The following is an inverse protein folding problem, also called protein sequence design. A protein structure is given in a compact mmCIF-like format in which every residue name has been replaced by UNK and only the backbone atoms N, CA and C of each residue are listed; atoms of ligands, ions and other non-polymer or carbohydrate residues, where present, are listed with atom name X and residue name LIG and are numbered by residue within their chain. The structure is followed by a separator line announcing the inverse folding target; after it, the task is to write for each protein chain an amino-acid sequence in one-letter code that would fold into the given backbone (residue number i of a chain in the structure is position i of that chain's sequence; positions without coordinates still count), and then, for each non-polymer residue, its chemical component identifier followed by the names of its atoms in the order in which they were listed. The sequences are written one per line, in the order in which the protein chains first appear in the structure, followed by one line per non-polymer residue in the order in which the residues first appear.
data_IF_325625471592
#
_entry.id   IF_325625471592
#
_cell.length_a   1.000
_cell.length_b   1.000
_cell.length_c   1.000
_cell.angle_alpha   90.00
_cell.angle_beta   90.00
_cell.angle_gamma   90.00
#
_symmetry.space_group_name_H-M   'P 1'
#
loop_
_entity.id
_entity.type
_entity.pdbx_description
1 polymer ?
#
# COMPACT_ATOMS: atom_id res chain seq x y z
N UNK A 1 -10.75 2.45 11.39
CA UNK A 1 -10.66 4.30 10.99
C UNK A 1 -9.56 4.66 10.31
N UNK A 2 -10.37 4.69 8.78
CA UNK A 2 -9.46 5.20 7.60
C UNK A 2 -8.54 7.01 8.22
N UNK A 3 -7.40 6.65 8.12
CA UNK A 3 -6.37 8.03 9.14
C UNK A 3 -6.77 8.91 8.05
N UNK A 4 -7.08 10.42 8.27
CA UNK A 4 -7.80 11.29 7.34
C UNK A 4 -7.00 12.58 7.18
N UNK A 5 -5.94 12.30 6.16
CA UNK A 5 -5.16 13.06 5.94
C UNK A 5 -5.59 14.14 4.81
N UNK A 6 -5.05 15.62 5.08
CA UNK A 6 -5.37 16.46 3.94
C UNK A 6 -4.56 16.23 3.26
N UNK A 7 -4.60 15.77 1.95
CA UNK A 7 -4.46 15.40 1.01
C UNK A 7 -5.87 15.74 -0.20
N UNK A 8 -5.42 16.47 -1.27
CA UNK A 8 -5.86 17.15 -2.59
C UNK A 8 -6.00 16.13 -3.15
N UNK A 9 -7.31 16.25 -3.69
CA UNK A 9 -7.85 15.09 -5.08
C UNK A 9 -6.98 14.69 -6.13
N UNK A 10 -5.58 15.48 -6.62
CA UNK A 10 -4.52 15.45 -7.28
C UNK A 10 -3.38 14.79 -6.96
N UNK A 11 -3.22 14.94 -5.52
CA UNK A 11 -2.20 14.06 -5.12
C UNK A 11 -2.93 12.74 -4.72
N UNK A 12 -3.88 12.44 -4.04
CA UNK A 12 -4.63 11.00 -4.01
C UNK A 12 -4.82 10.75 -5.74
N UNK A 13 -4.46 10.97 -6.45
CA UNK A 13 -4.69 10.32 -7.77
C UNK A 13 -3.26 10.44 -7.96
N UNK A 14 -2.16 11.13 -7.75
CA UNK A 14 -1.13 10.84 -7.96
C UNK A 14 -0.13 9.44 -7.09
N UNK A 15 -0.99 9.47 -5.83
CA UNK A 15 -0.84 8.08 -5.51
C UNK A 15 -1.04 7.30 -6.08
N UNK A 16 -2.36 6.83 -6.16
CA UNK A 16 -2.89 5.77 -6.93
C UNK A 16 -2.28 5.58 -8.43
N UNK A 17 -1.74 6.43 -8.89
CA UNK A 17 -0.75 6.15 -10.27
C UNK A 17 0.05 5.63 -10.01
N UNK A 18 0.85 6.17 -8.88
CA UNK A 18 1.81 5.19 -8.30
C UNK A 18 1.90 3.72 -7.67
N UNK A 19 0.79 3.34 -7.97
CA UNK A 19 0.48 2.03 -7.22
C UNK A 19 0.55 1.18 -8.43
N UNK A 20 1.15 0.11 -7.96
CA UNK A 20 1.48 -1.25 -9.06
C UNK A 20 0.57 -1.54 -9.62
N UNK A 21 0.30 -1.96 -11.29
CA UNK A 21 -0.52 -2.37 -12.41
C UNK A 21 -0.79 -3.28 -11.72
N UNK A 22 -2.09 -3.76 -11.91
CA UNK A 22 -2.70 -5.12 -11.77
C UNK A 22 -2.42 -5.84 -12.46
N UNK A 23 -1.83 -5.56 -13.40
CA UNK A 23 -1.33 -6.77 -14.75
C UNK A 23 -2.26 -7.68 -15.26
N UNK A 24 -3.13 -8.16 -16.45
CA UNK A 24 -4.46 -8.82 -16.48
C UNK A 24 -5.87 -8.32 -16.55
N UNK A 25 -5.68 -7.11 -15.43
CA UNK A 25 -7.25 -6.37 -15.35
C UNK A 25 -6.66 -5.03 -16.51
N UNK A 26 -7.85 -4.47 -16.13
CA UNK A 26 -8.55 -2.80 -16.60
C UNK A 26 -7.40 -2.07 -15.69
N UNK A 27 -5.96 -2.08 -16.20
CA UNK A 27 -5.05 -0.89 -15.37
C UNK A 27 -5.19 0.25 -14.68
N UNK A 28 -6.58 0.65 -15.86
CA UNK A 28 -6.90 2.37 -15.71
C UNK A 28 -8.07 2.12 -13.94
N UNK A 29 -8.61 1.14 -13.73
CA UNK A 29 -9.63 0.66 -12.66
C UNK A 29 -8.66 0.15 -11.58
N UNK A 30 -8.21 -0.94 -11.99
CA UNK A 30 -7.30 -1.58 -10.81
C UNK A 30 -6.03 -1.82 -10.53
N UNK A 31 -5.42 -1.59 -9.40
CA UNK A 31 -4.12 -1.66 -9.14
C UNK A 31 -4.01 -2.99 -7.93
N UNK A 32 -2.67 -2.70 -7.68
CA UNK A 32 -1.87 -4.18 -6.66
C UNK A 32 -1.37 -3.26 -5.68
N UNK A 33 -1.87 -3.23 -4.50
CA UNK A 33 -0.87 -2.62 -2.98
C UNK A 33 0.37 -3.62 -3.05
N UNK A 34 0.44 -3.14 -2.17
CA UNK A 34 2.53 -3.47 -1.61
C UNK A 34 2.38 -5.43 -1.53
N UNK A 35 1.23 -5.32 -0.43
CA UNK A 35 0.98 -7.09 -0.46
C UNK A 35 0.71 -7.78 -1.91
N UNK A 36 -0.11 -7.21 -3.14
CA UNK A 36 -0.37 -7.39 -4.11
C UNK A 36 -1.84 -7.48 -4.04
N UNK A 37 -2.70 -6.94 -3.13
CA UNK A 37 -4.28 -7.41 -2.90
C UNK A 37 -4.62 -6.42 -4.30
N UNK A 38 -5.70 -6.60 -4.66
CA UNK A 38 -6.50 -6.05 -5.71
C UNK A 38 -7.03 -4.75 -5.07
N UNK A 39 -6.88 -3.42 -5.56
CA UNK A 39 -8.03 -2.39 -5.14
C UNK A 39 -8.30 -1.43 -6.52
N UNK A 40 -10.00 -0.83 -6.13
CA UNK A 40 -10.17 -0.23 -7.42
C UNK A 40 -10.24 1.37 -7.13
N UNK A 41 -10.15 1.99 -8.42
CA UNK A 41 -10.08 3.59 -8.26
C UNK A 41 -11.31 3.67 -7.31
N UNK A 42 -13.07 3.74 -7.58
CA UNK A 42 -13.97 3.87 -7.65
C UNK A 42 -14.20 3.73 -5.53
N UNK A 43 -13.33 2.74 -5.42
CA UNK A 43 -13.60 2.11 -3.82
C UNK A 43 -12.53 2.55 -3.01
N UNK A 44 -12.19 3.92 -3.12
CA UNK A 44 -11.43 4.81 -1.91
C UNK A 44 -12.38 4.81 -1.05
N UNK A 45 -11.73 5.03 0.18
CA UNK A 45 -12.37 5.15 1.78
C UNK A 45 -13.54 4.09 1.71
N UNK A 46 -13.65 3.25 0.73
CA UNK A 46 -14.83 2.25 1.37
C UNK A 46 -14.32 0.89 1.64
N UNK A 47 -14.90 0.03 2.77
CA UNK A 47 -14.72 -1.04 3.29
C UNK A 47 -15.17 -2.11 2.60
N UNK A 48 -14.72 -2.17 1.56
CA UNK A 48 -15.91 -3.01 0.40
C UNK A 48 -14.37 -4.33 -0.24
N UNK A 49 -14.54 -5.59 -1.02
CA UNK A 49 -13.72 -6.35 -1.26
C UNK A 49 -12.67 -5.55 -2.48
N UNK A 50 -12.58 -5.04 -2.88
CA UNK A 50 -11.27 -3.82 -3.69
C UNK A 50 -11.43 -2.35 -2.90
N UNK A 51 -11.58 -2.23 -1.77
CA UNK A 51 -11.39 -0.86 -0.64
C UNK A 51 -10.14 -0.56 -0.24
N UNK A 52 -10.35 0.39 -0.55
CA UNK A 52 -8.41 1.17 -0.65
C UNK A 52 -8.43 2.30 0.05
N UNK A 53 -7.28 2.48 1.03
CA UNK A 53 -7.24 4.06 1.64
C UNK A 53 -5.65 4.12 1.86
N UNK A 54 -5.15 5.06 1.96
CA UNK A 54 -4.64 6.00 1.81
C UNK A 54 -3.51 5.40 3.44
N UNK A 55 -2.21 4.69 3.39
CA UNK A 55 -1.42 4.44 4.54
C UNK A 55 0.10 4.74 4.16
N UNK A 56 0.32 5.34 5.52
CA UNK A 56 1.80 5.83 5.45
C UNK A 56 2.98 5.22 5.84
N UNK A 57 3.43 5.21 4.57
CA UNK A 57 4.97 4.09 4.51
C UNK A 57 5.86 4.09 5.89
N UNK A 58 6.28 5.32 6.16
CA UNK A 58 6.44 6.32 7.45
C UNK A 58 5.41 6.77 7.96
N UNK A 59 5.44 6.29 9.23
CA UNK A 59 4.05 6.86 9.99
C UNK A 59 4.69 8.42 10.94
N UNK A 60 3.65 9.59 10.85
CA UNK A 60 4.09 10.71 11.39
C UNK A 60 4.69 10.61 12.37
N UNK A 61 4.28 9.44 13.66
CA UNK A 61 5.10 9.34 14.93
C UNK A 61 6.47 8.74 14.71
N UNK A 62 6.84 8.46 13.66
CA UNK A 62 8.54 7.63 13.40
C UNK A 62 8.98 8.85 12.53
N UNK A 63 8.35 9.88 12.55
CA UNK A 63 9.02 11.10 11.40
C UNK A 63 9.02 11.54 10.12
N UNK A 64 8.06 10.56 9.69
CA UNK A 64 7.68 10.60 8.50
C UNK A 64 6.43 11.73 8.23
N UNK A 65 6.30 12.47 6.58
CA UNK A 65 5.08 13.35 6.31
C UNK A 65 4.24 12.65 5.65
N UNK A 66 2.89 14.06 5.25
CA UNK A 66 1.85 13.41 4.68
C UNK A 66 2.22 14.19 3.23
N UNK A 67 3.14 13.43 2.59
CA UNK A 67 2.98 13.31 1.12
C UNK A 67 3.24 12.52 0.65
N UNK A 68 2.69 12.68 -0.78
CA UNK A 68 2.87 11.48 -1.80
C UNK A 68 3.51 10.43 -1.68
N UNK A 69 5.40 10.83 -1.95
CA UNK A 69 6.30 10.00 -1.85
C UNK A 69 6.23 9.03 -0.70
N UNK A 70 5.41 9.59 0.46
CA UNK A 70 5.36 8.62 1.81
C UNK A 70 4.04 8.00 2.22
N UNK A 71 3.03 8.32 1.22
CA UNK A 71 2.04 7.53 0.68
C UNK A 71 1.79 6.30 0.31
N UNK A 72 0.71 5.24 0.25
CA UNK A 72 0.73 4.39 -0.31
C UNK A 72 -1.12 4.08 -0.51
N UNK A 73 -1.46 3.38 -1.59
CA UNK A 73 -2.93 2.64 -1.74
C UNK A 73 -2.76 1.92 -1.57
N UNK A 74 -3.43 1.32 -0.09
CA UNK A 74 -3.21 -0.08 0.38
C UNK A 74 -4.72 -0.61 0.55
N UNK A 75 -5.34 -1.51 0.23
CA UNK A 75 -6.19 -2.47 0.86
C UNK A 75 -6.62 -2.03 1.94
N UNK A 76 -7.96 -1.68 2.41
CA UNK A 76 -8.04 -1.39 3.95
C UNK A 76 -7.77 -2.33 5.13
N UNK A 77 -7.81 -3.58 4.78
CA UNK A 77 -7.32 -4.72 5.70
C UNK A 77 -5.90 -5.03 5.55
N UNK A 78 -5.39 -4.54 4.65
CA UNK A 78 -3.61 -4.58 4.65
C UNK A 78 -3.16 -3.28 5.67
N UNK A 79 -4.25 -2.18 5.34
CA UNK A 79 -3.57 -0.92 5.98
C UNK A 79 -3.86 -1.36 7.92
N UNK A 80 -4.87 -1.98 7.86
CA UNK A 80 -5.23 -2.07 9.57
C UNK A 80 -3.92 -3.24 9.79
N UNK A 81 -3.13 -4.10 9.28
CA UNK A 81 -2.77 -5.13 9.72
C UNK A 81 -1.23 -4.87 9.68
N UNK A 82 -0.68 -4.00 8.83
CA UNK A 82 0.23 -3.65 8.37
C UNK A 82 0.54 -2.28 9.63
N UNK A 83 -0.11 -1.40 10.22
CA UNK A 83 -0.07 -0.60 11.31
C UNK A 83 0.95 0.36 11.04
N UNK A 84 1.22 0.64 9.98
CA UNK A 84 2.25 1.67 9.74
C UNK A 84 3.66 1.20 9.71
N UNK A 85 4.32 -0.07 10.23
CA UNK A 85 5.10 -1.18 10.58
C UNK A 85 6.24 -1.17 8.90
N UNK A 86 7.32 -1.09 9.13
CA UNK A 86 8.57 -1.21 7.82
C UNK A 86 8.96 -2.81 7.86
N UNK A 87 8.54 -3.62 9.43
CA UNK A 87 8.95 -4.93 9.65
C UNK A 87 8.12 -5.88 8.63
N UNK A 88 8.71 -7.00 8.18
CA UNK A 88 7.89 -8.30 8.07
C UNK A 88 6.53 -7.90 8.69
N UNK A 89 5.36 -8.38 8.18
CA UNK A 89 4.19 -8.00 8.66
C UNK A 89 3.19 -9.85 7.71
N UNK A 90 2.11 -9.72 8.38
CA UNK A 90 1.29 -10.69 7.47
C UNK A 90 -0.03 -10.09 7.11
N UNK A 91 -0.19 -9.93 5.68
CA UNK A 91 -1.22 -9.17 5.03
C UNK A 91 -2.18 -9.84 5.36
N UNK A 92 -3.87 -9.61 5.51
CA UNK A 92 -4.80 -9.70 5.88
C UNK A 92 -5.07 -10.39 4.13
N UNK A 93 -4.78 -9.59 3.00
CA UNK A 93 -5.65 -10.04 1.91
C UNK A 93 -3.87 -9.27 0.88
N UNK A 94 -4.65 -10.68 -0.06
CA UNK A 94 -3.16 -10.89 -1.51
C UNK A 94 -3.95 -11.06 -2.87
N UNK A 95 -4.03 -10.66 -3.46
CA UNK A 95 -4.64 -10.93 -4.52
C UNK A 95 -4.26 -11.80 -5.99
N UNK A 96 -4.22 -13.24 -5.64
CA UNK A 96 -3.89 -14.46 -7.03
C UNK A 96 -4.71 -14.60 -8.46
N UNK A 97 -4.52 -14.60 -9.05
CA UNK A 97 -4.67 -15.00 -11.07
C UNK A 97 -4.48 -16.28 -10.96
N UNK A 98 -5.52 -17.23 -11.27
CA UNK A 98 -5.35 -18.29 -11.51
C UNK A 98 -5.37 -18.30 -13.06
N UNK A 99 -4.24 -18.97 -14.23
CA UNK A 99 -4.45 -18.34 -15.03
C UNK A 99 -5.11 -20.22 -15.84
N UNK A 100 -6.27 -20.09 -16.91
CA UNK A 100 -6.90 -21.19 -17.34
C UNK A 100 -8.20 -21.06 -17.21
N UNK A 101 -8.68 -20.64 -15.70
CA UNK A 101 -10.45 -20.02 -15.62
C UNK A 101 -10.39 -18.65 -14.73
N UNK A 102 -10.16 -17.83 -15.34
CA UNK A 102 -10.20 -16.11 -14.78
C UNK A 102 -11.11 -15.67 -13.51
N UNK A 103 -10.62 -16.96 -12.24
CA UNK A 103 -11.20 -16.30 -11.30
C UNK A 103 -9.92 -15.87 -10.04
N UNK A 104 -10.52 -14.33 -9.69
CA UNK A 104 -9.25 -13.87 -8.86
C UNK A 104 -10.01 -13.89 -7.30
N UNK A 105 -8.64 -14.38 -6.39
CA UNK A 105 -8.96 -14.67 -5.10
C UNK A 105 -8.03 -13.39 -4.20
N UNK A 106 -9.05 -13.55 -3.35
CA UNK A 106 -7.91 -13.03 -1.70
C UNK A 106 -7.60 -13.80 -0.89
N UNK A 107 -6.53 -13.93 -0.29
CA UNK A 107 -5.94 -14.69 0.68
C UNK A 107 -4.75 -13.91 1.74
N UNK A 108 -4.84 -14.34 2.91
CA UNK A 108 -3.34 -13.83 3.40
C UNK A 108 -1.97 -13.89 3.06
N UNK A 109 -1.55 -13.30 2.82
CA UNK A 109 0.34 -13.82 2.82
C UNK A 109 0.78 -13.07 3.93
N UNK A 110 2.58 -13.64 3.90
CA UNK A 110 3.74 -12.69 4.46
C UNK A 110 3.77 -11.86 3.92
N UNK A 111 4.06 -10.82 4.27
CA UNK A 111 5.40 -9.35 3.34
C UNK A 111 6.55 -9.56 4.01
N UNK A 112 7.36 -9.25 2.88
CA UNK A 112 8.79 -8.95 3.54
C UNK A 112 9.38 -7.90 3.90
N UNK A 113 10.00 -6.96 4.86
CA UNK A 113 10.49 -5.99 4.43
C UNK A 113 11.25 -5.68 3.38
N UNK A 114 12.19 -6.01 2.44
CA UNK A 114 12.45 -6.05 1.71
C UNK A 114 11.66 -5.82 0.38
N UNK A 115 10.82 -6.29 0.40
CA UNK A 115 9.82 -6.12 -0.82
C UNK A 115 8.93 -4.66 -0.17
N UNK A 116 8.68 -4.09 0.93
CA UNK A 116 8.52 -3.21 1.13
C UNK A 116 9.69 -1.54 0.76
N UNK A 117 10.72 -2.02 0.87
CA UNK A 117 11.70 -1.52 0.89
C UNK A 117 12.02 -1.13 -0.86
N UNK A 118 11.58 -1.78 -1.90
CA UNK A 118 11.87 -2.57 -3.00
C UNK A 118 11.16 -1.61 -4.14
N UNK A 119 9.44 -1.07 -3.39
CA UNK A 119 8.98 -0.49 -3.74
C UNK A 119 9.51 0.92 -4.96
N UNK A 120 9.87 0.49 -6.51
CA UNK A 120 11.44 0.58 -6.75
C UNK A 120 11.76 2.29 -7.18
N UNK A 121 10.62 3.23 -6.68
CA UNK A 121 10.77 4.23 -7.28
C UNK A 121 10.95 5.40 -6.05
N UNK A 122 10.72 4.87 -4.78
CA UNK A 122 10.42 6.24 -3.89
C UNK A 122 11.88 6.75 -3.30
N UNK A 123 11.97 8.06 -4.02
CA UNK A 123 13.27 8.91 -3.62
C UNK A 123 12.90 9.59 -2.01
N UNK A 124 12.19 8.50 -1.13
CA UNK A 124 12.08 9.18 -0.07
C UNK A 124 13.05 9.63 0.73
N UNK A 125 13.17 10.86 1.13
CA UNK A 125 14.24 11.29 2.25
C UNK A 125 14.58 9.88 3.25
N UNK A 126 15.37 9.27 3.31
CA UNK A 126 15.98 8.66 4.25
C UNK A 126 15.16 7.42 4.91
N UNK A 127 14.69 6.76 3.78
CA UNK A 127 14.12 5.47 4.98
C UNK A 127 15.16 4.52 5.63
N UNK A 128 16.80 5.23 4.59
CA UNK A 128 17.97 4.38 5.06
C UNK A 128 18.21 5.23 6.95
N UNK A 129 17.94 5.82 6.92
CA UNK A 129 18.25 6.45 8.16
C UNK A 129 17.54 6.70 9.36
N UNK A 130 15.70 6.41 9.13
CA UNK A 130 14.93 6.01 10.00
C UNK A 130 15.09 5.00 10.53
N UNK A 131 15.65 3.92 9.82
CA UNK A 131 15.56 2.61 10.15
C UNK A 131 16.69 2.30 10.81
N UNK A 132 17.93 3.26 10.40
CA UNK A 132 19.57 2.55 11.30
C UNK A 132 19.52 3.38 12.68
N UNK A 133 18.74 4.47 12.91
CA UNK A 133 18.52 4.67 14.20
C UNK A 133 17.36 4.05 14.95
N UNK A 134 16.63 3.59 15.03
CA UNK A 134 15.91 1.81 16.00
C UNK A 134 16.18 0.99 15.79
N UNK A 135 17.63 0.70 15.10
CA UNK A 135 18.71 -0.59 15.40
C UNK A 135 18.89 -0.75 16.87
N UNK A 136 19.88 0.30 17.12
CA UNK A 136 20.47 0.85 18.40
C UNK A 136 20.26 1.51 19.76
N UNK A 137 18.72 1.16 19.63
CA UNK A 137 17.75 1.23 21.08
C UNK A 137 17.45 0.29 21.71
#
# INVERSE_FOLDING_TARGET
MAKNYKLTEPEIRKIWDNTHPAGGRNNTLFRKDIAGAFIKITEFNKETEFGWVIDLLVPVEKGGEVEVNNCLAMHWKNAKARKGTLNDWKAAVHGEIKSGNKKEFQQPLNVKSNKIIKAKDMKIKEVSAIWAKNKNS
#
